data_IF_117475766782
#
_entry.id   IF_117475766782
#
_cell.length_a   1.000
_cell.length_b   1.000
_cell.length_c   1.000
_cell.angle_alpha   90.00
_cell.angle_beta   90.00
_cell.angle_gamma   90.00
#
_symmetry.space_group_name_H-M   'P 1'
#
loop_
_entity.id
_entity.type
_entity.pdbx_description
1 polymer ?
#
# COMPACT_ATOMS: atom_id res chain seq x y z
N UNK A 1 17.01 -14.48 30.93
CA UNK A 1 17.09 -13.09 30.97
C UNK A 1 17.29 -12.75 29.25
N UNK A 2 16.75 -11.53 29.21
CA UNK A 2 16.79 -11.14 28.07
C UNK A 2 17.22 -9.95 27.61
N UNK A 3 17.80 -9.25 26.72
CA UNK A 3 18.86 -7.56 26.50
C UNK A 3 18.09 -7.24 25.50
N UNK A 4 17.19 -6.57 25.94
CA UNK A 4 16.40 -5.48 24.47
C UNK A 4 17.15 -3.92 24.76
N UNK A 5 17.26 -3.54 23.13
CA UNK A 5 18.02 -2.50 23.06
C UNK A 5 18.15 -2.26 21.68
N UNK A 6 18.39 -0.85 21.07
CA UNK A 6 18.08 -0.23 20.03
C UNK A 6 18.88 0.21 19.14
N UNK A 7 19.21 -0.39 18.06
CA UNK A 7 20.70 -0.54 17.58
C UNK A 7 21.11 1.33 17.80
N UNK A 8 20.30 2.22 17.49
CA UNK A 8 20.75 3.16 17.58
C UNK A 8 21.65 3.41 19.20
N UNK A 9 21.74 2.46 20.25
CA UNK A 9 22.57 2.70 21.49
C UNK A 9 24.00 2.19 20.81
N UNK A 10 24.28 2.13 19.96
CA UNK A 10 25.67 1.57 19.40
C UNK A 10 25.76 2.52 18.12
N UNK A 11 27.27 3.19 18.72
CA UNK A 11 27.37 4.29 17.99
C UNK A 11 26.74 6.03 17.69
N UNK A 12 25.58 5.78 18.44
CA UNK A 12 24.91 7.13 18.68
C UNK A 12 24.92 7.65 20.47
N UNK A 13 24.07 7.12 20.83
CA UNK A 13 24.02 6.65 22.46
C UNK A 13 25.46 6.81 23.17
N UNK A 14 25.82 5.62 22.60
CA UNK A 14 27.74 5.39 23.08
C UNK A 14 28.35 4.64 21.58
N UNK A 15 29.62 6.19 21.56
CA UNK A 15 29.96 6.27 20.51
C UNK A 15 31.11 5.14 20.48
N UNK A 16 31.51 5.01 19.49
CA UNK A 16 32.33 3.93 18.34
C UNK A 16 33.51 4.40 19.50
N UNK A 17 34.30 5.29 19.97
CA UNK A 17 35.35 5.83 20.25
C UNK A 17 34.86 4.97 22.17
N UNK A 18 34.13 4.57 22.30
CA UNK A 18 34.09 4.38 23.69
C UNK A 18 34.61 2.39 23.78
N UNK A 19 34.96 1.83 22.67
CA UNK A 19 34.99 0.65 22.74
C UNK A 19 33.57 -0.30 22.94
N UNK A 20 32.45 0.24 22.50
CA UNK A 20 31.25 -0.57 23.21
C UNK A 20 31.56 -1.55 21.94
N UNK A 21 32.24 -1.90 20.56
CA UNK A 21 32.08 -2.95 19.99
C UNK A 21 33.15 -3.88 20.25
N UNK A 22 33.82 -3.35 21.04
CA UNK A 22 35.24 -4.58 21.91
C UNK A 22 34.80 -5.46 22.56
N UNK A 23 33.88 -4.40 23.93
CA UNK A 23 32.92 -4.75 24.69
C UNK A 23 31.65 -6.12 24.35
N UNK A 24 31.08 -5.68 23.12
CA UNK A 24 30.15 -6.64 23.00
C UNK A 24 30.52 -7.70 22.34
N UNK A 25 32.04 -7.91 21.37
CA UNK A 25 32.64 -8.67 21.19
C UNK A 25 33.48 -9.62 22.45
N UNK A 26 33.86 -9.18 23.22
CA UNK A 26 34.11 -10.30 24.64
C UNK A 26 33.02 -10.53 25.56
N UNK A 27 31.86 -10.03 24.97
CA UNK A 27 31.08 -10.29 26.14
C UNK A 27 30.36 -11.96 25.97
N UNK A 28 30.19 -12.32 24.71
CA UNK A 28 29.85 -13.98 24.98
C UNK A 28 30.90 -14.57 25.38
N UNK A 29 32.45 -14.56 25.03
CA UNK A 29 33.65 -15.57 25.78
C UNK A 29 33.77 -15.49 27.29
N UNK A 30 33.63 -14.28 27.37
CA UNK A 30 33.17 -13.76 29.47
C UNK A 30 31.74 -14.94 30.13
N UNK A 31 31.08 -14.41 29.09
CA UNK A 31 29.67 -15.26 29.39
C UNK A 31 29.83 -16.68 29.79
N UNK A 32 30.25 -17.22 28.23
CA UNK A 32 30.72 -18.43 28.18
C UNK A 32 31.89 -19.34 29.48
N UNK A 33 32.71 -18.23 29.68
CA UNK A 33 33.69 -19.19 31.10
C UNK A 33 33.02 -18.90 32.08
N UNK A 34 31.97 -18.60 32.20
CA UNK A 34 30.95 -18.29 33.59
C UNK A 34 30.03 -19.41 33.58
N UNK A 35 29.74 -20.11 32.19
CA UNK A 35 28.86 -21.30 32.03
C UNK A 35 27.26 -20.61 31.42
N UNK A 36 27.27 -18.88 31.44
CA UNK A 36 26.49 -18.59 30.61
C UNK A 36 26.29 -18.77 28.67
N UNK A 37 25.29 -19.23 28.38
CA UNK A 37 25.02 -19.71 27.41
C UNK A 37 23.91 -18.58 26.34
N UNK A 38 23.88 -18.13 25.41
CA UNK A 38 22.98 -17.46 24.44
C UNK A 38 22.07 -18.69 23.90
N UNK A 39 21.08 -17.77 23.45
CA UNK A 39 19.85 -18.61 22.57
C UNK A 39 18.98 -17.59 21.95
N UNK A 40 18.43 -17.85 20.65
CA UNK A 40 17.79 -17.07 19.81
C UNK A 40 16.57 -17.07 20.03
N UNK A 41 15.23 -16.68 19.99
CA UNK A 41 13.63 -16.78 20.79
C UNK A 41 13.67 -18.36 19.85
N UNK A 42 13.50 -18.12 18.83
CA UNK A 42 13.45 -19.57 18.02
C UNK A 42 13.76 -20.77 18.79
N UNK A 43 15.06 -20.90 19.22
CA UNK A 43 16.16 -21.92 19.79
C UNK A 43 15.45 -22.07 21.44
N UNK A 44 14.88 -20.87 22.14
CA UNK A 44 14.44 -20.88 23.36
C UNK A 44 12.86 -21.53 23.41
N UNK A 45 12.06 -21.36 22.39
CA UNK A 45 11.22 -22.05 21.81
C UNK A 45 10.87 -23.72 21.78
N UNK A 46 12.23 -23.89 20.91
CA UNK A 46 12.41 -25.43 20.74
C UNK A 46 12.88 -26.10 21.59
N UNK A 47 13.71 -25.42 22.73
CA UNK A 47 14.43 -26.57 24.04
C UNK A 47 13.87 -25.92 24.96
N UNK A 48 12.89 -25.19 25.76
CA UNK A 48 12.29 -25.30 26.79
C UNK A 48 10.60 -25.52 26.54
N UNK A 49 10.07 -26.08 27.67
CA UNK A 49 8.74 -26.46 27.66
C UNK A 49 7.91 -25.08 28.63
N UNK A 50 6.98 -24.71 27.79
CA UNK A 50 6.40 -23.48 28.60
C UNK A 50 5.42 -23.66 29.97
N UNK A 51 5.64 -23.30 30.98
CA UNK A 51 5.60 -23.65 32.48
C UNK A 51 4.20 -23.24 32.97
N UNK A 52 3.73 -21.82 32.29
CA UNK A 52 2.52 -21.17 32.57
C UNK A 52 2.02 -20.62 31.32
N UNK A 53 0.91 -20.13 31.32
CA UNK A 53 0.23 -19.16 30.49
C UNK A 53 0.63 -17.72 31.70
N UNK A 54 0.45 -16.40 30.81
CA UNK A 54 0.67 -15.32 31.28
C UNK A 54 -0.15 -14.34 30.42
N UNK A 55 -1.09 -13.89 31.32
CA UNK A 55 -2.13 -13.15 31.19
C UNK A 55 -1.57 -11.40 31.07
N UNK A 56 -2.71 -11.04 30.15
CA UNK A 56 -2.12 -9.60 30.12
C UNK A 56 -3.23 -8.49 29.36
N UNK A 57 -3.85 -8.32 30.56
CA UNK A 57 -5.38 -7.54 30.08
C UNK A 57 -5.49 -6.24 29.22
N UNK A 58 -4.30 -5.57 29.62
CA UNK A 58 -4.20 -4.29 28.35
C UNK A 58 -3.13 -3.94 28.03
N UNK A 59 -3.26 -3.31 26.96
CA UNK A 59 -1.97 -3.29 26.02
C UNK A 59 -0.70 -2.35 27.00
N UNK A 60 0.73 -2.87 26.69
CA UNK A 60 1.71 -2.33 27.28
C UNK A 60 2.60 -2.28 26.78
N UNK A 61 3.69 -1.32 27.56
CA UNK A 61 4.33 -0.21 26.37
C UNK A 61 6.09 -0.29 27.47
N UNK A 62 6.83 -0.78 26.39
CA UNK A 62 8.22 -0.21 26.96
C UNK A 62 8.19 0.97 27.52
N UNK A 63 8.15 2.00 26.64
CA UNK A 63 8.21 3.39 26.82
C UNK A 63 7.25 3.77 27.96
N UNK A 64 8.48 5.08 28.30
CA UNK A 64 7.75 5.77 29.73
C UNK A 64 7.80 4.79 31.12
N UNK A 65 7.64 5.58 32.53
CA UNK A 65 7.56 4.93 33.54
C UNK A 65 6.16 3.94 33.66
N UNK A 66 5.10 4.83 33.12
CA UNK A 66 3.42 4.00 33.49
C UNK A 66 3.38 2.53 32.61
N UNK A 67 3.98 2.14 31.92
CA UNK A 67 3.98 1.12 30.55
C UNK A 67 2.97 1.20 29.87
N UNK A 68 2.20 2.01 29.90
CA UNK A 68 1.20 2.28 28.91
C UNK A 68 1.26 2.96 27.37
N UNK A 69 0.21 2.81 26.70
CA UNK A 69 0.06 3.61 25.25
C UNK A 69 -0.15 5.03 25.63
N UNK A 70 0.10 5.20 26.81
CA UNK A 70 0.00 7.36 26.74
C UNK A 70 1.14 8.29 26.31
N UNK A 71 1.85 7.50 26.01
CA UNK A 71 3.17 7.61 24.60
C UNK A 71 2.93 8.01 23.26
N UNK A 72 1.72 7.07 22.90
CA UNK A 72 1.08 7.55 21.11
C UNK A 72 -0.35 7.89 21.69
N UNK A 73 -1.24 7.43 22.74
CA UNK A 73 -2.45 8.09 22.82
C UNK A 73 -2.93 8.91 23.45
N UNK A 74 -2.03 9.35 24.98
CA UNK A 74 -1.98 10.40 26.02
C UNK A 74 -2.94 11.40 25.77
N UNK A 75 -2.78 12.33 24.65
CA UNK A 75 -3.23 13.59 24.56
C UNK A 75 -4.43 13.25 23.54
N UNK A 76 -5.62 14.24 23.07
CA UNK A 76 -6.63 14.59 22.56
C UNK A 76 -6.12 14.23 21.03
N UNK A 77 -5.23 15.22 20.58
CA UNK A 77 -4.37 15.53 19.28
C UNK A 77 -4.12 13.81 18.83
N UNK A 78 -3.16 13.17 19.24
CA UNK A 78 -2.99 11.67 19.94
C UNK A 78 -3.81 10.89 19.32
N UNK A 79 -5.47 11.11 20.05
CA UNK A 79 -6.56 10.15 20.18
C UNK A 79 -7.46 10.52 18.77
N UNK A 80 -7.50 12.18 18.34
CA UNK A 80 -8.38 12.10 17.55
C UNK A 80 -7.29 11.64 15.94
N UNK A 81 -6.42 11.76 15.54
CA UNK A 81 -5.08 11.47 14.74
C UNK A 81 -5.13 10.27 14.57
N UNK A 82 -5.35 9.42 15.36
CA UNK A 82 -5.36 7.69 15.20
C UNK A 82 -6.98 7.38 15.39
N UNK A 83 -7.82 7.78 15.79
CA UNK A 83 -9.56 7.48 15.30
C UNK A 83 -9.80 8.08 14.02
N UNK A 84 -9.13 8.92 13.91
CA UNK A 84 -9.50 9.17 12.12
C UNK A 84 -8.78 8.36 10.81
N UNK A 85 -7.91 8.41 11.43
CA UNK A 85 -6.77 7.20 10.85
C UNK A 85 -7.83 5.65 10.05
N UNK A 86 -8.39 5.46 11.58
CA UNK A 86 -8.77 3.58 11.35
C UNK A 86 -10.18 4.15 11.24
N UNK A 87 -11.01 5.35 11.15
CA UNK A 87 -12.59 5.64 10.33
C UNK A 87 -12.57 5.00 9.25
N UNK A 88 -11.30 5.05 8.14
CA UNK A 88 -11.02 4.49 6.74
C UNK A 88 -10.42 3.25 6.64
N UNK A 89 -10.33 2.40 7.72
CA UNK A 89 -9.48 1.31 7.60
C UNK A 89 -10.15 0.19 7.07
N UNK A 90 -11.47 0.06 7.64
CA UNK A 90 -12.16 -0.90 6.21
C UNK A 90 -12.40 -0.88 4.83
N UNK A 91 -12.33 0.69 4.20
CA UNK A 91 -12.45 1.16 2.96
C UNK A 91 -10.92 0.82 2.47
N UNK A 92 -9.97 1.10 3.11
CA UNK A 92 -8.60 0.53 2.92
C UNK A 92 -8.15 -0.73 2.60
N UNK A 93 -9.02 -1.51 3.59
CA UNK A 93 -8.77 -3.19 3.65
C UNK A 93 -9.69 -3.58 2.07
N UNK A 94 -10.53 -2.97 1.58
CA UNK A 94 -11.25 -3.76 0.69
C UNK A 94 -10.84 -3.17 -0.71
N UNK A 95 -9.66 -2.10 -0.50
CA UNK A 95 -9.39 -1.67 -1.62
C UNK A 95 -7.84 -2.65 -2.08
N UNK A 96 -7.58 -2.55 -3.41
CA UNK A 96 -6.82 -3.18 -4.13
C UNK A 96 -5.52 -1.98 -4.71
N UNK A 97 -5.84 -0.85 -4.33
CA UNK A 97 -4.61 -0.41 -4.98
C UNK A 97 -3.05 -0.14 -4.19
N UNK A 98 -2.23 -0.63 -4.73
CA UNK A 98 -0.70 -0.62 -4.00
C UNK A 98 -0.28 0.58 -3.45
N UNK A 99 -0.70 1.87 -3.51
CA UNK A 99 -0.37 3.24 -3.53
C UNK A 99 -1.02 3.47 -2.20
N UNK A 100 -2.58 3.20 -2.27
CA UNK A 100 -3.37 3.48 -1.17
C UNK A 100 -2.73 2.20 0.42
N UNK A 101 -2.47 1.28 0.21
CA UNK A 101 -1.85 0.07 0.95
C UNK A 101 -0.57 0.86 1.45
N UNK A 102 0.14 1.18 0.56
CA UNK A 102 1.45 1.69 0.55
C UNK A 102 1.52 2.89 1.78
N UNK A 103 0.62 3.93 1.54
CA UNK A 103 0.46 5.24 2.35
C UNK A 103 0.13 4.82 4.13
N UNK A 104 -0.72 3.35 3.94
CA UNK A 104 -1.65 3.32 4.78
C UNK A 104 -0.48 2.89 5.63
N UNK A 105 0.02 2.03 5.32
CA UNK A 105 1.33 1.25 6.11
C UNK A 105 2.39 2.58 6.93
N UNK A 106 2.64 3.19 5.71
CA UNK A 106 3.36 4.77 6.40
C UNK A 106 2.43 5.80 7.31
N UNK A 107 1.26 5.79 7.32
CA UNK A 107 0.25 6.53 7.89
C UNK A 107 0.74 5.52 9.14
N UNK A 108 0.13 4.51 9.45
CA UNK A 108 0.29 3.60 11.08
C UNK A 108 1.58 3.90 11.65
N UNK A 109 2.64 4.41 10.86
CA UNK A 109 3.88 4.15 11.62
C UNK A 109 3.67 4.72 13.08
N UNK A 110 3.82 4.24 14.23
CA UNK A 110 3.98 4.92 15.55
C UNK A 110 4.40 6.29 15.80
N UNK A 111 5.75 6.54 14.94
CA UNK A 111 6.42 7.64 15.45
C UNK A 111 5.45 9.03 15.13
N UNK A 112 4.44 8.73 14.30
CA UNK A 112 3.89 9.80 14.00
C UNK A 112 2.89 9.99 15.16
N UNK A 113 2.10 9.60 15.56
CA UNK A 113 1.20 9.98 16.93
C UNK A 113 2.59 10.28 17.83
N UNK A 114 3.53 9.65 18.41
CA UNK A 114 5.29 9.82 19.20
C UNK A 114 5.19 10.75 19.40
N UNK A 115 5.19 12.08 17.94
CA UNK A 115 5.72 13.39 17.78
C UNK A 115 4.56 14.27 17.90
N UNK A 116 3.26 13.49 18.15
CA UNK A 116 1.98 14.59 18.48
C UNK A 116 2.21 14.74 20.46
N UNK A 117 3.06 14.30 20.82
CA UNK A 117 3.07 13.99 22.25
C UNK A 117 3.60 15.15 23.24
N UNK A 118 2.42 15.66 24.22
CA UNK A 118 2.42 16.91 24.93
C UNK A 118 3.02 16.09 26.20
N UNK A 119 3.10 14.91 26.37
CA UNK A 119 3.44 14.51 28.08
C UNK A 119 5.23 14.61 28.30
N UNK A 120 5.27 15.32 29.23
CA UNK A 120 6.38 15.65 29.70
C UNK A 120 7.14 13.95 30.54
N UNK A 121 7.94 13.72 29.72
CA UNK A 121 8.80 12.40 30.34
C UNK A 121 9.76 12.74 31.24
N UNK A 122 10.22 14.16 31.25
CA UNK A 122 12.04 14.41 31.47
C UNK A 122 12.28 13.87 30.79
N UNK A 123 12.66 13.37 30.00
CA UNK A 123 13.64 12.96 28.49
C UNK A 123 12.69 13.84 27.16
N UNK A 124 14.46 14.18 26.75
CA UNK A 124 14.37 15.26 25.39
C UNK A 124 13.88 13.84 24.10
N UNK A 125 12.69 14.62 23.55
CA UNK A 125 12.14 13.75 22.24
C UNK A 125 13.00 14.55 21.12
N UNK A 126 13.65 13.66 20.67
CA UNK A 126 13.67 13.68 19.37
C UNK A 126 12.05 13.93 18.51
N UNK A 127 11.49 15.25 17.27
CA UNK A 127 10.60 15.22 16.76
C UNK A 127 11.20 15.14 15.60
N UNK A 128 12.30 14.90 14.99
CA UNK A 128 12.52 14.83 13.24
C UNK A 128 12.56 16.26 13.05
N UNK A 129 11.68 16.67 12.04
CA UNK A 129 11.22 17.90 11.32
C UNK A 129 10.29 18.58 12.00
N UNK A 130 9.75 18.45 13.00
CA UNK A 130 8.48 19.41 13.42
C UNK A 130 9.18 19.81 14.48
N UNK A 131 9.01 21.38 15.15
CA UNK A 131 8.93 22.10 15.75
C UNK A 131 8.34 21.79 17.09
N UNK A 132 7.34 21.36 17.17
CA UNK A 132 6.27 20.97 17.83
C UNK A 132 5.22 20.23 17.78
N UNK A 133 4.56 19.16 18.95
CA UNK A 133 3.46 18.85 18.85
C UNK A 133 2.45 19.03 17.92
N UNK A 134 2.21 20.49 18.32
CA UNK A 134 0.53 21.04 17.18
C UNK A 134 1.27 20.95 15.56
N UNK A 135 2.67 21.25 15.35
CA UNK A 135 3.52 21.51 13.96
C UNK A 135 3.13 20.16 13.64
N UNK A 136 3.35 19.15 14.32
CA UNK A 136 3.31 17.45 13.85
C UNK A 136 2.10 17.11 13.89
N UNK A 137 1.04 17.27 14.51
CA UNK A 137 -0.21 16.97 14.22
C UNK A 137 -1.03 17.42 13.39
N UNK A 138 -0.75 18.83 12.99
CA UNK A 138 -1.02 20.00 11.90
C UNK A 138 -0.68 19.20 10.25
N UNK A 139 0.51 18.85 10.15
CA UNK A 139 1.39 18.17 9.27
C UNK A 139 0.68 16.86 9.08
N UNK A 140 0.26 15.92 10.14
CA UNK A 140 -0.38 14.72 10.12
C UNK A 140 -1.64 14.46 9.45
N UNK A 141 -2.31 15.48 9.65
CA UNK A 141 -3.81 15.60 9.55
C UNK A 141 -4.07 16.44 8.17
N UNK A 142 -3.12 17.01 7.62
CA UNK A 142 -3.15 17.42 5.86
C UNK A 142 -2.95 16.78 4.86
N UNK A 143 -2.09 15.09 5.71
CA UNK A 143 -1.39 14.61 4.87
C UNK A 143 -2.89 13.45 4.89
N UNK A 144 -3.41 13.00 6.38
CA UNK A 144 -4.52 12.27 6.44
C UNK A 144 -5.67 12.92 5.64
N UNK A 145 -5.87 13.99 5.57
CA UNK A 145 -6.60 14.53 4.84
C UNK A 145 -6.66 14.30 3.16
N UNK A 146 -5.32 14.18 2.87
CA UNK A 146 -5.28 14.29 1.41
C UNK A 146 -5.75 12.54 1.14
N UNK A 147 -5.34 11.48 1.73
CA UNK A 147 -5.37 10.49 2.38
C UNK A 147 -6.59 9.81 2.15
N UNK A 148 -7.38 10.30 3.01
CA UNK A 148 -9.06 9.86 2.99
C UNK A 148 -9.90 10.54 2.06
N UNK A 149 -9.42 11.56 1.43
CA UNK A 149 -9.92 12.00 -0.53
C UNK A 149 -9.74 10.89 -1.16
N UNK A 150 -7.89 10.29 -1.25
CA UNK A 150 -8.47 9.37 -2.33
C UNK A 150 -8.92 7.97 -1.84
N UNK A 151 -8.98 7.68 -0.51
CA UNK A 151 -9.29 6.63 -0.39
C UNK A 151 -10.80 6.85 -0.99
N UNK A 152 -11.82 8.16 -0.67
CA UNK A 152 -13.36 8.32 -0.66
C UNK A 152 -13.61 8.49 -2.32
N UNK A 153 -12.54 8.65 -2.92
CA UNK A 153 -12.57 9.03 -4.57
C UNK A 153 -12.33 7.60 -5.29
N UNK A 154 -12.30 6.55 -4.43
CA UNK A 154 -12.01 5.46 -5.23
C UNK A 154 -12.97 4.05 -4.85
N UNK A 155 -13.62 4.64 -3.51
CA UNK A 155 -14.39 3.80 -2.32
C UNK A 155 -15.56 4.95 -1.76
N UNK A 156 -16.66 5.33 -2.63
CA UNK A 156 -17.65 6.58 -1.84
C UNK A 156 -18.21 6.13 -0.73
N UNK A 157 -18.47 7.21 0.13
CA UNK A 157 -18.64 7.11 1.58
C UNK A 157 -20.25 6.25 2.31
N UNK A 158 -20.87 6.97 0.97
CA UNK A 158 -22.33 7.00 0.65
C UNK A 158 -22.99 5.17 0.08
N UNK A 159 -21.99 4.22 -0.25
CA UNK A 159 -22.25 3.07 -0.45
C UNK A 159 -21.66 2.50 1.49
N UNK A 160 -22.89 2.04 1.45
CA UNK A 160 -22.29 1.27 3.14
C UNK A 160 -21.46 0.18 3.13
N UNK A 161 -20.54 -0.68 3.86
CA UNK A 161 -19.70 -0.65 3.50
C UNK A 161 -19.43 -2.97 3.59
N UNK A 162 -21.02 -3.26 3.74
CA UNK A 162 -21.22 -4.51 3.63
C UNK A 162 -22.00 -4.40 2.31
N UNK A 163 -22.79 -3.43 1.66
CA UNK A 163 -23.17 -3.52 0.40
C UNK A 163 -21.90 -3.45 -0.63
N UNK A 164 -20.90 -2.50 -0.59
CA UNK A 164 -19.61 -2.33 -0.97
C UNK A 164 -19.10 -3.69 -1.35
N UNK A 165 -18.69 -4.53 -0.13
CA UNK A 165 -18.64 -5.60 -0.20
C UNK A 165 -19.23 -6.86 -1.05
N UNK A 166 -20.38 -6.78 -1.15
CA UNK A 166 -21.13 -7.57 -2.07
C UNK A 166 -20.92 -7.16 -3.55
N UNK A 167 -20.72 -6.11 -3.41
CA UNK A 167 -21.00 -5.56 -5.03
C UNK A 167 -19.21 -5.58 -5.89
N UNK A 168 -18.12 -5.17 -5.51
CA UNK A 168 -16.62 -5.41 -5.48
C UNK A 168 -16.36 -7.07 -5.50
N UNK A 169 -17.11 -8.26 -4.68
CA UNK A 169 -17.40 -9.60 -4.77
C UNK A 169 -17.74 -10.09 -5.84
N UNK A 170 -18.83 -9.52 -6.62
CA UNK A 170 -19.90 -9.84 -7.81
C UNK A 170 -19.09 -8.67 -8.91
N UNK A 171 -18.56 -7.61 -9.02
CA UNK A 171 -17.86 -7.18 -9.83
C UNK A 171 -16.62 -8.07 -10.36
N UNK A 172 -15.80 -8.54 -8.82
CA UNK A 172 -14.76 -9.59 -9.04
C UNK A 172 -15.12 -11.00 -9.69
N UNK A 173 -15.97 -11.40 -9.29
CA UNK A 173 -16.38 -12.90 -9.87
C UNK A 173 -16.74 -12.69 -11.21
N UNK A 174 -17.71 -11.61 -11.92
CA UNK A 174 -18.02 -11.06 -12.95
C UNK A 174 -16.56 -10.79 -14.10
N UNK A 175 -15.35 -10.52 -13.51
CA UNK A 175 -14.16 -9.95 -14.30
C UNK A 175 -13.49 -11.17 -14.36
N UNK A 176 -13.93 -12.26 -13.24
CA UNK A 176 -13.34 -13.78 -13.36
C UNK A 176 -13.60 -14.49 -14.67
N UNK A 177 -15.16 -14.32 -15.01
CA UNK A 177 -16.04 -14.77 -15.84
C UNK A 177 -15.50 -14.41 -17.20
N UNK A 178 -15.41 -13.09 -17.28
CA UNK A 178 -15.59 -12.60 -18.69
C UNK A 178 -13.99 -12.67 -19.25
N UNK A 179 -12.89 -12.90 -18.68
CA UNK A 179 -11.74 -13.52 -18.47
C UNK A 179 -11.65 -14.62 -19.36
N UNK A 180 -12.30 -15.87 -18.95
CA UNK A 180 -12.48 -16.93 -19.02
C UNK A 180 -13.16 -17.33 -20.37
N UNK A 181 -14.43 -16.15 -20.51
CA UNK A 181 -15.19 -16.20 -22.10
C UNK A 181 -14.23 -15.56 -22.93
N UNK A 182 -13.38 -14.97 -22.52
CA UNK A 182 -12.75 -14.02 -23.97
C UNK A 182 -11.16 -15.19 -24.25
N UNK A 183 -10.96 -16.19 -23.26
CA UNK A 183 -9.99 -16.65 -23.53
C UNK A 183 -10.67 -17.87 -24.12
N UNK A 184 -12.22 -18.21 -23.91
CA UNK A 184 -12.41 -19.22 -24.80
C UNK A 184 -12.81 -18.79 -26.26
N UNK A 185 -13.39 -17.57 -26.28
CA UNK A 185 -13.54 -16.80 -27.52
C UNK A 185 -12.25 -17.02 -28.31
N UNK A 186 -11.27 -16.50 -27.95
CA UNK A 186 -9.96 -16.49 -28.60
C UNK A 186 -9.56 -17.57 -29.24
N UNK A 187 -9.35 -18.99 -28.30
CA UNK A 187 -9.69 -20.64 -28.66
C UNK A 187 -10.54 -20.86 -29.74
N UNK A 188 -11.78 -20.40 -29.66
CA UNK A 188 -12.43 -20.42 -31.04
C UNK A 188 -12.44 -19.78 -32.48
N UNK A 189 -11.73 -19.06 -32.29
CA UNK A 189 -11.60 -17.98 -33.34
C UNK A 189 -10.56 -18.16 -33.98
N UNK A 190 -8.84 -18.78 -33.21
CA UNK A 190 -8.60 -20.16 -33.48
C UNK A 190 -8.74 -21.32 -34.14
N UNK A 191 -9.40 -21.65 -33.86
CA UNK A 191 -9.99 -22.82 -34.49
C UNK A 191 -11.01 -22.54 -35.92
N UNK A 192 -11.79 -21.26 -36.10
CA UNK A 192 -12.09 -20.82 -36.82
C UNK A 192 -11.12 -20.60 -38.40
N UNK A 193 -10.20 -20.01 -37.16
CA UNK A 193 -9.15 -19.42 -38.63
C UNK A 193 -8.76 -20.57 -39.35
N UNK A 194 -8.40 -22.23 -37.88
CA UNK A 194 -7.34 -23.28 -38.45
C UNK A 194 -8.22 -24.13 -39.69
N UNK A 195 -10.03 -23.92 -39.52
CA UNK A 195 -10.72 -24.39 -40.09
C UNK A 195 -10.84 -23.81 -41.55
N UNK A 196 -10.95 -22.55 -41.51
CA UNK A 196 -11.29 -21.69 -42.78
C UNK A 196 -10.00 -21.53 -44.01
N UNK A 197 -8.75 -21.75 -43.19
CA UNK A 197 -7.52 -21.95 -43.89
C UNK A 197 -7.49 -23.59 -44.24
N UNK A 198 -8.20 -24.47 -43.88
CA UNK A 198 -8.38 -25.95 -44.47
C UNK A 198 -9.58 -25.69 -45.63
N UNK A 199 -10.49 -25.10 -45.52
CA UNK A 199 -11.10 -24.77 -47.16
C UNK A 199 -10.53 -23.94 -47.71
N UNK A 200 -9.99 -22.98 -47.51
CA UNK A 200 -8.75 -22.58 -49.11
C UNK A 200 -8.01 -23.66 -49.92
N UNK A 201 -7.50 -24.70 -48.99
CA UNK A 201 -6.70 -25.71 -49.38
C UNK A 201 -7.92 -27.03 -50.54
N UNK A 202 -8.60 -26.80 -50.67
CA UNK A 202 -9.44 -27.97 -51.41
C UNK A 202 -8.96 -27.18 -53.21
N UNK A 203 -8.36 -28.33 -53.87
CA UNK A 203 -8.19 -27.63 -55.22
C UNK A 203 -9.26 -27.80 -56.22
N UNK A 204 -9.12 -25.98 -57.02
CA UNK A 204 -10.20 -25.83 -57.70
C UNK A 204 -9.30 -26.44 -59.50
N UNK A 205 -10.39 -27.74 -60.22
CA UNK A 205 -9.94 -28.56 -61.02
C UNK A 205 -10.43 -27.55 -62.24
N UNK A 206 -9.47 -27.34 -63.51
CA UNK A 206 -9.48 -26.09 -64.55
C UNK A 206 -10.54 -26.61 -65.27
N UNK A 207 -11.24 -25.50 -66.08
CA UNK A 207 -11.04 -25.22 -67.63
C UNK A 207 -11.27 -24.09 -68.08
N UNK A 208 -10.72 -23.71 -69.33
CA UNK A 208 -10.60 -22.13 -69.83
C UNK A 208 -12.09 -22.07 -71.23
N UNK A 209 -11.93 -20.95 -71.12
CA UNK A 209 -12.12 -19.95 -72.21
C UNK A 209 -12.64 -18.46 -72.44
N UNK A 210 -12.06 -17.74 -73.43
CA UNK A 210 -12.73 -16.51 -73.89
C UNK A 210 -13.66 -15.88 -73.07
N UNK A 211 -13.46 -14.30 -73.23
CA UNK A 211 -13.25 -13.62 -74.09
C UNK A 211 -14.08 -12.34 -74.63
N UNK A 212 -14.48 -11.34 -73.94
CA UNK A 212 -14.27 -10.25 -75.02
C UNK A 212 -14.60 -9.28 -74.36
N UNK A 213 -14.20 -7.86 -75.08
CA UNK A 213 -13.98 -6.29 -74.61
C UNK A 213 -15.59 -5.43 -74.35
N UNK A 214 -15.49 -3.91 -72.92
CA UNK A 214 -16.16 -3.05 -73.17
C UNK A 214 -15.37 -2.20 -71.94
N UNK A 215 -14.90 -1.09 -72.09
CA UNK A 215 -15.30 0.32 -71.73
C UNK A 215 -15.90 0.96 -72.26
N UNK A 216 -16.60 2.33 -71.82
CA UNK A 216 -16.07 2.63 -70.49
C UNK A 216 -16.49 2.92 -69.79
N UNK A 217 -16.92 3.94 -68.37
CA UNK A 217 -16.53 5.21 -68.40
C UNK A 217 -16.61 6.03 -66.49
N UNK A 218 -15.84 7.12 -66.84
CA UNK A 218 -16.45 8.44 -65.75
C UNK A 218 -17.67 8.13 -64.69
N UNK A 219 -17.71 8.85 -63.59
CA UNK A 219 -17.57 10.10 -63.00
C UNK A 219 -16.96 10.57 -61.71
N UNK A 220 -15.72 11.49 -61.54
CA UNK A 220 -16.12 12.25 -59.96
C UNK A 220 -16.29 12.04 -58.61
N UNK A 221 -15.18 12.09 -58.12
CA UNK A 221 -14.86 12.49 -56.86
C UNK A 221 -15.44 14.42 -57.05
N UNK A 222 -15.82 15.15 -55.39
CA UNK A 222 -15.03 15.18 -54.79
C UNK A 222 -15.15 15.56 -53.58
N UNK A 223 -14.03 16.12 -52.80
CA UNK A 223 -13.92 16.81 -51.43
C UNK A 223 -14.65 17.61 -50.79
N UNK A 224 -14.85 18.14 -49.43
CA UNK A 224 -14.09 19.11 -48.29
C UNK A 224 -14.07 18.49 -46.87
N UNK A 225 -12.69 18.49 -46.61
CA UNK A 225 -12.26 19.37 -46.12
C UNK A 225 -12.53 19.65 -44.59
N UNK A 226 -11.62 19.69 -43.51
CA UNK A 226 -11.35 20.02 -42.27
C UNK A 226 -12.20 21.11 -41.43
N UNK A 227 -11.96 21.54 -40.08
CA UNK A 227 -11.43 22.21 -39.58
C UNK A 227 -11.64 21.51 -38.12
N UNK A 228 -10.84 22.85 -37.20
CA UNK A 228 -10.57 22.31 -35.43
C UNK A 228 -10.88 23.50 -35.07
N UNK A 229 -11.62 23.64 -33.69
CA UNK A 229 -10.84 24.87 -32.82
C UNK A 229 -11.94 24.31 -31.88
N UNK A 230 -11.34 24.97 -30.40
CA UNK A 230 -10.62 25.58 -30.04
C UNK A 230 -10.60 26.03 -28.59
N UNK A 231 -9.69 25.40 -27.94
CA UNK A 231 -9.21 25.89 -26.19
C UNK A 231 -9.03 26.82 -25.76
N UNK A 232 -10.26 27.91 -24.87
CA UNK A 232 -10.34 29.09 -24.12
C UNK A 232 -9.69 28.96 -23.00
N UNK A 233 -8.67 29.54 -22.20
CA UNK A 233 -8.33 29.47 -20.75
C UNK A 233 -9.02 30.86 -20.28
N UNK A 234 -10.05 30.84 -19.45
CA UNK A 234 -10.13 31.93 -18.39
C UNK A 234 -9.00 32.36 -17.12
N UNK A 235 -8.50 33.56 -17.34
CA UNK A 235 -8.09 34.57 -16.28
C UNK A 235 -8.98 34.86 -15.07
N UNK A 236 -7.92 34.90 -13.82
CA UNK A 236 -8.76 34.91 -12.66
C UNK A 236 -8.41 36.83 -12.76
N UNK A 237 -9.24 37.64 -12.54
CA UNK A 237 -9.01 39.46 -11.87
C UNK A 237 -9.17 38.71 -10.33
N UNK A 238 -8.34 39.77 -9.75
CA UNK A 238 -8.45 39.99 -8.29
C UNK A 238 -8.49 41.50 -7.49
N UNK A 239 -9.95 41.34 -6.73
CA UNK A 239 -9.56 42.58 -5.68
C UNK A 239 -10.70 42.60 -5.22
N UNK A 240 -10.33 43.37 -3.93
CA UNK A 240 -11.06 43.82 -2.15
C UNK A 240 -11.23 42.62 -1.34
#
# INVERSE_FOLDING_TARGET
>A
MNIFMELSALGMAQPLSSNILEFLKALPECAKAKGITFSTPSEIVSKLKSISQLDVPYPMSWTDEERDTSSWLGNVLQREAFNKLYSVAERVRLCDDRRIKQDWDYLQASNNFRFMTTKNTGIWLNRGIYDSPYDAFTNYMNILGDFIKRVDALYPIDVDNEELNSLLTTIRNQGEEINELQKELAKWQEKVAKESDKVQKKPAEKKKAAAEKKKPAKEKEPSVEKKAAGRSKKTVETEQ
#
